data_IF_327907375108
#
_entry.id   IF_327907375108
#
_cell.length_a   1.000
_cell.length_b   1.000
_cell.length_c   1.000
_cell.angle_alpha   90.00
_cell.angle_beta   90.00
_cell.angle_gamma   90.00
#
_symmetry.space_group_name_H-M   'P 1'
#
loop_
_entity.id
_entity.type
_entity.pdbx_description
1 polymer ?
#
# COMPACT_ATOMS: atom_id res chain seq x y z
N UNK A 1 14.86 1.16 -24.60
CA UNK A 1 14.84 2.05 -23.28
C UNK A 1 16.34 3.11 -23.72
N UNK A 2 15.78 4.22 -23.30
CA UNK A 2 16.60 5.34 -23.51
C UNK A 2 17.38 5.91 -21.74
N UNK A 3 18.56 5.65 -22.10
CA UNK A 3 19.49 6.22 -21.15
C UNK A 3 20.07 7.64 -21.59
N UNK A 4 19.37 8.75 -20.92
CA UNK A 4 19.97 10.35 -20.75
C UNK A 4 20.52 10.77 -19.46
N UNK A 5 20.99 11.80 -19.08
CA UNK A 5 21.35 12.97 -18.25
C UNK A 5 22.27 12.10 -17.34
N UNK A 6 23.08 11.32 -17.79
CA UNK A 6 23.78 10.41 -16.69
C UNK A 6 24.94 11.61 -16.57
N UNK A 7 24.90 12.06 -14.59
CA UNK A 7 26.21 12.44 -14.15
C UNK A 7 27.08 11.76 -13.37
N UNK A 8 28.05 12.05 -12.93
CA UNK A 8 28.67 11.21 -12.00
C UNK A 8 28.28 11.84 -10.64
N UNK A 9 28.25 10.92 -9.16
CA UNK A 9 27.86 11.45 -8.14
C UNK A 9 28.80 10.88 -6.68
N UNK A 10 28.96 11.30 -5.70
CA UNK A 10 29.60 11.26 -4.89
C UNK A 10 29.14 9.89 -3.49
N UNK A 11 27.88 9.75 -4.16
CA UNK A 11 27.13 9.24 -3.53
C UNK A 11 26.37 7.91 -4.48
N UNK A 12 25.51 6.68 -3.80
CA UNK A 12 24.64 5.80 -4.46
C UNK A 12 23.66 5.75 -4.25
N UNK A 13 22.26 6.15 -5.30
CA UNK A 13 21.24 6.24 -5.02
C UNK A 13 20.33 5.11 -3.71
N UNK A 14 19.84 5.84 -3.19
CA UNK A 14 19.36 4.65 -2.44
C UNK A 14 16.99 4.67 -2.57
N UNK A 15 16.46 3.41 -2.08
CA UNK A 15 15.66 4.31 -2.10
C UNK A 15 15.56 4.47 -1.13
N UNK A 16 14.34 5.42 -1.37
CA UNK A 16 13.69 6.32 0.26
C UNK A 16 13.89 7.53 0.01
N UNK A 17 15.26 7.85 -0.82
CA UNK A 17 15.54 9.25 -0.84
C UNK A 17 15.09 10.18 -2.20
N UNK A 18 13.79 9.52 -2.75
CA UNK A 18 12.98 10.48 -3.39
C UNK A 18 12.08 11.43 -2.43
N UNK A 19 11.79 12.65 -3.44
CA UNK A 19 10.74 13.28 -2.04
C UNK A 19 9.45 12.72 -2.64
N UNK A 20 9.66 12.87 -4.33
CA UNK A 20 8.00 12.26 -4.55
C UNK A 20 8.22 11.97 -6.13
N UNK A 21 6.77 12.00 -6.66
CA UNK A 21 6.93 11.96 -8.63
C UNK A 21 6.11 12.89 -8.97
N UNK A 22 6.16 13.19 -9.78
CA UNK A 22 5.79 14.41 -11.13
C UNK A 22 4.56 13.20 -12.02
N UNK A 23 3.36 13.87 -12.32
CA UNK A 23 2.35 12.76 -13.01
C UNK A 23 1.72 13.90 -13.86
N UNK A 24 1.67 13.28 -15.31
CA UNK A 24 1.01 13.99 -16.51
C UNK A 24 -0.09 12.62 -17.17
N UNK A 25 -1.00 13.39 -16.89
CA UNK A 25 -1.95 12.28 -16.87
C UNK A 25 -2.94 12.47 -17.91
N UNK A 26 -3.57 11.93 -18.81
CA UNK A 26 -4.76 12.02 -19.44
C UNK A 26 -5.70 10.77 -19.55
N UNK A 27 -7.31 11.22 -18.89
CA UNK A 27 -8.32 10.50 -18.49
C UNK A 27 -8.69 10.74 -19.71
N UNK A 28 -9.37 9.80 -20.42
CA UNK A 28 -10.41 9.52 -21.44
C UNK A 28 -11.64 8.89 -21.08
N UNK A 29 -12.31 9.60 -22.26
CA UNK A 29 -13.92 8.58 -22.10
C UNK A 29 -15.12 9.21 -21.05
N UNK A 30 -14.51 10.29 -20.63
CA UNK A 30 -15.20 10.94 -19.47
C UNK A 30 -16.66 11.13 -19.53
N UNK A 31 -17.10 10.32 -18.16
CA UNK A 31 -18.40 10.21 -18.31
C UNK A 31 -18.95 11.67 -16.71
N UNK A 32 -20.34 12.21 -16.94
CA UNK A 32 -20.55 12.91 -15.71
C UNK A 32 -21.49 11.74 -14.73
N UNK A 33 -21.36 11.95 -13.57
CA UNK A 33 -21.86 10.99 -12.86
C UNK A 33 -23.05 11.41 -12.67
N UNK A 34 -24.28 10.42 -12.24
CA UNK A 34 -25.55 10.36 -12.08
C UNK A 34 -26.38 10.92 -13.14
N UNK A 35 -27.36 12.05 -13.27
CA UNK A 35 -28.66 12.76 -14.23
C UNK A 35 -27.89 13.78 -14.64
N UNK A 36 -26.25 14.12 -14.25
CA UNK A 36 -25.74 15.40 -15.03
C UNK A 36 -25.27 14.94 -16.54
N UNK A 37 -25.57 16.29 -17.42
CA UNK A 37 -25.58 16.29 -18.63
C UNK A 37 -23.99 16.52 -18.78
N UNK A 38 -23.13 16.13 -20.02
CA UNK A 38 -22.29 16.89 -20.51
C UNK A 38 -22.04 18.35 -20.61
N UNK A 39 -22.96 18.84 -20.59
CA UNK A 39 -23.29 20.62 -20.13
C UNK A 39 -22.15 20.84 -18.99
N UNK A 40 -22.91 20.21 -17.66
CA UNK A 40 -22.19 20.34 -16.99
C UNK A 40 -20.80 19.89 -16.00
N UNK A 41 -20.23 19.09 -17.03
CA UNK A 41 -18.66 18.33 -17.06
C UNK A 41 -17.79 19.41 -16.70
N UNK A 42 -17.48 20.44 -16.88
CA UNK A 42 -16.62 21.19 -16.57
C UNK A 42 -17.07 21.94 -15.57
N UNK A 43 -17.87 22.09 -15.01
CA UNK A 43 -18.38 22.39 -13.30
C UNK A 43 -17.64 21.68 -12.41
N UNK A 44 -18.34 20.00 -13.01
CA UNK A 44 -17.87 18.87 -11.68
C UNK A 44 -16.45 18.52 -11.62
N UNK A 45 -15.90 18.50 -13.20
CA UNK A 45 -14.52 18.81 -13.02
C UNK A 45 -13.69 19.22 -12.05
N UNK A 46 -13.98 21.20 -12.46
CA UNK A 46 -13.60 22.27 -11.91
C UNK A 46 -13.50 21.96 -10.08
N UNK A 47 -14.95 21.60 -9.82
CA UNK A 47 -15.08 21.50 -8.44
C UNK A 47 -14.37 20.05 -7.67
N UNK A 48 -14.36 18.83 -8.55
CA UNK A 48 -13.30 17.65 -8.26
C UNK A 48 -11.91 18.14 -7.68
N UNK A 49 -11.48 18.68 -8.42
CA UNK A 49 -10.00 19.24 -8.43
C UNK A 49 -9.64 19.95 -7.41
N UNK A 50 -10.64 21.25 -7.56
CA UNK A 50 -10.12 22.14 -6.71
C UNK A 50 -10.59 21.21 -4.95
N UNK A 51 -11.61 20.44 -5.03
CA UNK A 51 -12.00 19.92 -3.57
C UNK A 51 -10.71 18.92 -3.37
N UNK A 52 -9.65 18.31 -4.39
CA UNK A 52 -8.77 17.75 -3.82
C UNK A 52 -7.40 18.29 -3.67
N UNK A 53 -7.17 19.62 -4.48
CA UNK A 53 -6.41 20.61 -3.89
C UNK A 53 -6.63 21.05 -2.84
N UNK A 54 -8.29 21.60 -2.42
CA UNK A 54 -7.96 22.30 -0.57
C UNK A 54 -8.03 21.13 0.23
N UNK A 55 -8.68 20.05 0.35
CA UNK A 55 -8.91 19.11 1.18
C UNK A 55 -7.59 18.37 1.04
N UNK A 56 -7.07 17.60 -0.37
CA UNK A 56 -6.34 16.53 -0.21
C UNK A 56 -7.05 14.99 -1.02
N UNK A 57 -6.80 14.11 -0.76
CA UNK A 57 -7.23 12.70 -0.60
C UNK A 57 -6.76 11.91 0.91
N UNK A 58 -7.34 10.76 1.14
CA UNK A 58 -7.14 9.95 1.96
C UNK A 58 -5.96 9.29 1.75
N UNK A 59 -4.63 8.92 2.40
CA UNK A 59 -3.78 7.76 1.55
C UNK A 59 -4.06 6.98 1.53
N UNK A 60 -4.50 6.29 1.12
CA UNK A 60 -4.81 4.69 0.74
C UNK A 60 -3.59 4.27 -0.03
N UNK A 61 -3.53 2.89 0.37
CA UNK A 61 -2.66 2.17 -0.50
C UNK A 61 -3.23 1.54 -1.56
N UNK A 62 -2.94 1.99 -2.49
CA UNK A 62 -3.89 1.71 -4.04
C UNK A 62 -3.68 0.32 -4.23
N UNK A 63 -4.40 -0.46 -5.42
CA UNK A 63 -4.47 -1.95 -5.83
C UNK A 63 -2.91 -2.25 -5.95
N UNK A 64 -2.34 -1.42 -6.60
CA UNK A 64 -0.55 -1.73 -7.36
C UNK A 64 0.13 -2.47 -5.53
N UNK A 65 -0.57 -2.34 -4.72
CA UNK A 65 -0.04 -2.84 -3.39
C UNK A 65 0.11 -4.21 -3.21
N UNK A 66 -1.10 -4.55 -3.34
CA UNK A 66 -1.74 -5.59 -3.46
C UNK A 66 -1.27 -6.51 -4.43
N UNK A 67 -1.03 -6.55 -5.81
CA UNK A 67 -0.60 -6.88 -7.06
C UNK A 67 -1.73 -7.11 -7.77
N UNK A 68 -1.72 -7.55 -8.98
CA UNK A 68 -2.44 -7.65 -9.91
C UNK A 68 -3.86 -9.06 -10.38
N UNK A 69 -3.16 -9.88 -9.09
CA UNK A 69 -3.75 -10.86 -9.27
C UNK A 69 -5.63 -11.17 -8.72
N UNK A 70 -6.43 -11.71 -9.38
CA UNK A 70 -8.21 -11.54 -9.28
C UNK A 70 -7.96 -12.57 -7.79
N UNK A 71 -7.41 -13.62 -8.39
CA UNK A 71 -7.97 -15.01 -7.12
C UNK A 71 -6.95 -14.91 -5.82
N UNK A 72 -5.32 -14.31 -5.75
CA UNK A 72 -5.21 -14.25 -4.33
C UNK A 72 -4.31 -13.01 -3.90
N UNK A 73 -4.44 -12.06 -3.54
CA UNK A 73 -3.35 -10.63 -3.32
C UNK A 73 -2.29 -10.97 -2.20
N UNK A 74 -1.62 -10.26 -2.38
CA UNK A 74 -0.51 -10.24 -1.54
C UNK A 74 -0.36 -9.92 -0.18
N UNK A 75 -1.48 -9.40 0.35
CA UNK A 75 -1.71 -9.41 1.45
C UNK A 75 -2.07 -10.64 2.42
N UNK A 76 -2.96 -11.56 1.34
CA UNK A 76 -3.49 -12.52 1.74
C UNK A 76 -2.71 -13.39 2.20
N UNK A 77 -0.98 -13.34 1.50
CA UNK A 77 0.29 -14.28 1.65
C UNK A 77 0.64 -14.07 2.74
N UNK A 78 0.87 -12.08 3.00
CA UNK A 78 1.17 -11.67 4.18
C UNK A 78 0.82 -11.97 5.53
N UNK A 79 -0.27 -12.53 5.47
CA UNK A 79 -1.04 -12.94 6.42
C UNK A 79 -0.96 -14.16 7.21
N UNK A 80 -0.40 -15.04 5.77
CA UNK A 80 -0.40 -16.47 6.21
C UNK A 80 1.31 -16.90 6.45
N UNK A 81 1.65 -15.43 5.93
CA UNK A 81 3.36 -15.85 6.51
C UNK A 81 3.73 -15.26 7.95
N UNK A 82 3.15 -14.03 8.39
CA UNK A 82 2.46 -13.54 10.32
C UNK A 82 1.93 -14.83 11.24
N UNK A 83 1.58 -15.75 10.51
CA UNK A 83 0.91 -16.79 11.01
C UNK A 83 1.87 -18.10 11.26
N UNK A 84 2.88 -17.70 10.25
CA UNK A 84 3.93 -19.06 9.79
C UNK A 84 3.27 -19.51 9.59
N UNK A 85 2.63 -19.71 8.68
CA UNK A 85 1.63 -21.13 8.07
C UNK A 85 2.47 -21.68 6.91
N UNK A 86 3.57 -22.16 6.94
CA UNK A 86 4.56 -21.84 5.68
C UNK A 86 3.88 -22.85 4.61
N UNK A 87 3.13 -24.20 4.46
CA UNK A 87 2.72 -25.18 3.68
C UNK A 87 1.57 -24.37 3.21
N UNK A 88 0.73 -23.34 4.08
CA UNK A 88 -0.36 -22.70 3.11
C UNK A 88 -0.17 -21.33 2.89
N UNK A 89 1.47 -20.74 3.04
CA UNK A 89 1.66 -20.00 2.39
C UNK A 89 2.20 -20.35 0.44
N UNK A 90 2.69 -21.28 0.74
CA UNK A 90 3.61 -21.86 -0.65
C UNK A 90 2.20 -21.77 -1.70
N UNK A 91 0.94 -22.67 -0.57
CA UNK A 91 0.11 -23.29 -1.71
C UNK A 91 -0.74 -21.88 -2.08
N UNK A 92 -0.75 -20.64 -1.26
CA UNK A 92 -1.24 -18.46 -1.62
C UNK A 92 -0.59 -18.89 -3.27
N UNK A 93 0.33 -18.86 -3.01
CA UNK A 93 1.75 -18.12 -3.96
C UNK A 93 1.34 -18.98 -5.14
N UNK A 94 0.99 -20.60 -5.09
CA UNK A 94 0.71 -20.89 -6.50
C UNK A 94 -0.70 -21.11 -6.70
N UNK A 95 -1.60 -20.23 -6.12
CA UNK A 95 -2.95 -19.97 -6.41
C UNK A 95 -3.19 -19.61 -7.65
N UNK A 96 -3.38 -20.40 -9.03
CA UNK A 96 -3.77 -19.94 -10.57
C UNK A 96 -4.79 -18.71 -10.13
N UNK A 97 -4.41 -18.36 -11.44
CA UNK A 97 -5.67 -16.72 -11.96
C UNK A 97 -6.57 -17.48 -12.79
N UNK A 98 -7.56 -16.94 -13.29
CA UNK A 98 -8.88 -16.96 -14.21
C UNK A 98 -8.11 -16.92 -15.51
N UNK A 99 -7.47 -18.15 -16.00
CA UNK A 99 -6.96 -18.76 -17.40
C UNK A 99 -6.14 -19.63 -17.61
N UNK A 100 -6.53 -20.34 -19.01
CA UNK A 100 -5.93 -21.46 -19.48
C UNK A 100 -4.12 -21.41 -19.93
N UNK A 101 -3.26 -20.54 -19.76
CA UNK A 101 -2.17 -20.66 -20.12
C UNK A 101 -1.19 -21.05 -19.18
N UNK A 102 0.02 -21.29 -19.89
CA UNK A 102 1.18 -22.05 -19.31
C UNK A 102 1.38 -21.92 -17.72
N UNK A 103 1.25 -20.88 -16.95
CA UNK A 103 2.26 -20.87 -15.61
C UNK A 103 0.63 -21.08 -14.85
N UNK A 104 -0.48 -20.90 -15.11
CA UNK A 104 -1.89 -21.52 -14.68
C UNK A 104 -1.41 -22.88 -14.35
N UNK A 105 -1.76 -23.50 -16.08
CA UNK A 105 -1.41 -24.73 -15.58
C UNK A 105 -0.48 -25.19 -15.06
N UNK A 106 0.93 -24.91 -14.88
CA UNK A 106 1.83 -25.60 -14.29
C UNK A 106 1.69 -25.28 -12.93
N UNK A 107 0.53 -24.01 -12.21
CA UNK A 107 -0.02 -23.61 -10.72
C UNK A 107 -0.93 -24.69 -10.60
N UNK A 108 -1.79 -24.80 -11.31
CA UNK A 108 -3.00 -25.96 -11.07
C UNK A 108 -2.43 -27.88 -10.89
N UNK A 109 -1.31 -27.91 -11.24
CA UNK A 109 -0.62 -29.24 -11.70
C UNK A 109 0.32 -29.23 -10.44
N UNK A 110 0.44 -28.47 -9.82
CA UNK A 110 1.66 -28.05 -8.61
C UNK A 110 0.74 -28.27 -7.19
N UNK A 111 -0.33 -27.44 -7.57
CA UNK A 111 -1.53 -27.92 -6.11
C UNK A 111 -2.43 -29.23 -6.17
N UNK A 112 -2.41 -30.50 -7.27
CA UNK A 112 -3.05 -31.13 -7.63
C UNK A 112 -2.05 -32.33 -7.37
N UNK A 113 -0.44 -32.26 -7.35
CA UNK A 113 -0.26 -33.78 -7.63
C UNK A 113 0.91 -33.59 -6.57
N UNK A 114 1.34 -32.02 -6.37
CA UNK A 114 2.27 -31.79 -5.11
C UNK A 114 3.57 -31.99 -6.09
N UNK A 115 3.77 -32.03 -7.37
CA UNK A 115 4.73 -32.77 -7.93
C UNK A 115 5.43 -31.46 -8.47
N UNK A 116 6.44 -30.48 -7.79
CA UNK A 116 7.23 -29.28 -8.09
C UNK A 116 8.39 -29.84 -9.69
N UNK A 117 8.60 -30.67 -9.73
CA UNK A 117 9.79 -31.00 -11.07
C UNK A 117 8.34 -31.05 -11.97
N UNK A 118 7.79 -31.70 -12.33
CA UNK A 118 7.10 -31.84 -13.28
C UNK A 118 6.33 -30.00 -13.77
N UNK A 119 5.76 -29.27 -12.46
CA UNK A 119 5.46 -27.67 -12.79
C UNK A 119 6.79 -27.31 -13.08
N UNK A 120 7.79 -27.56 -12.64
CA UNK A 120 8.84 -26.60 -13.00
C UNK A 120 9.55 -26.46 -14.57
N UNK A 121 8.69 -27.75 -15.46
CA UNK A 121 9.18 -27.98 -16.95
C UNK A 121 8.07 -27.32 -17.24
N UNK A 122 6.81 -27.15 -16.85
CA UNK A 122 5.52 -26.45 -17.40
C UNK A 122 5.44 -24.69 -17.23
N UNK A 123 6.36 -24.64 -15.79
CA UNK A 123 6.29 -22.95 -15.81
C UNK A 123 7.31 -22.00 -16.82
N UNK A 124 6.67 -21.30 -16.83
CA UNK A 124 6.96 -20.03 -18.24
C UNK A 124 8.70 -19.25 -18.00
N UNK A 125 9.97 -19.45 -18.05
CA UNK A 125 10.96 -18.83 -18.02
C UNK A 125 10.86 -17.45 -17.41
N UNK A 126 9.87 -16.46 -18.13
CA UNK A 126 9.56 -15.19 -17.14
C UNK A 126 8.90 -14.92 -16.08
N UNK A 127 8.52 -15.91 -15.28
CA UNK A 127 8.07 -16.23 -14.45
C UNK A 127 8.94 -17.00 -13.29
N UNK A 128 10.17 -16.21 -13.00
CA UNK A 128 11.30 -16.29 -12.21
C UNK A 128 10.98 -16.95 -10.87
N UNK A 129 10.11 -15.73 -10.08
CA UNK A 129 9.88 -16.37 -8.78
C UNK A 129 9.04 -17.69 -8.45
N UNK A 130 8.18 -17.78 -9.13
CA UNK A 130 7.74 -18.90 -9.29
C UNK A 130 8.59 -20.63 -9.74
N UNK A 131 9.43 -20.41 -11.05
CA UNK A 131 10.68 -21.74 -10.69
C UNK A 131 11.46 -21.51 -9.84
N UNK A 132 11.75 -20.19 -8.87
CA UNK A 132 12.73 -20.64 -7.87
C UNK A 132 12.08 -21.41 -6.57
N UNK A 133 11.06 -20.41 -6.53
CA UNK A 133 10.43 -21.93 -5.60
C UNK A 133 10.20 -23.35 -5.89
N UNK A 134 9.76 -23.28 -6.67
CA UNK A 134 9.61 -25.00 -7.63
C UNK A 134 10.56 -25.67 -7.49
N UNK A 135 11.83 -24.78 -7.71
CA UNK A 135 13.37 -25.41 -7.70
C UNK A 135 13.77 -26.08 -6.56
N UNK A 136 13.37 -24.82 -5.07
CA UNK A 136 13.90 -25.27 -4.01
C UNK A 136 12.80 -26.31 -3.55
N UNK A 137 11.65 -26.78 -3.67
CA UNK A 137 10.67 -27.51 -3.26
C UNK A 137 10.61 -28.35 -3.77
N UNK A 138 11.76 -28.84 -5.06
CA UNK A 138 11.73 -29.89 -5.82
C UNK A 138 13.28 -31.01 -4.94
N UNK A 139 13.84 -29.84 -4.65
CA UNK A 139 15.12 -30.08 -3.74
C UNK A 139 15.23 -30.59 -2.40
N UNK A 140 13.86 -29.85 -1.54
CA UNK A 140 13.95 -29.96 -0.07
C UNK A 140 12.34 -30.13 0.18
N UNK A 141 12.03 -30.57 -0.54
CA UNK A 141 10.51 -31.28 -0.42
C UNK A 141 9.65 -30.12 -0.21
N UNK A 142 8.27 -30.66 -0.46
CA UNK A 142 6.86 -29.87 0.03
C UNK A 142 6.64 -29.51 1.35
N UNK A 143 7.04 -30.19 2.67
CA UNK A 143 6.56 -30.12 3.90
C UNK A 143 7.29 -28.61 4.30
N UNK A 144 7.29 -28.18 5.78
CA UNK A 144 7.79 -27.15 6.29
C UNK A 144 8.75 -26.85 5.71
N UNK A 145 9.61 -27.45 5.70
CA UNK A 145 11.65 -27.05 5.79
C UNK A 145 11.74 -26.83 4.27
N UNK A 146 11.26 -27.54 3.28
CA UNK A 146 10.91 -27.46 2.07
C UNK A 146 10.54 -26.39 1.71
N UNK A 147 9.53 -25.71 2.39
CA UNK A 147 8.51 -24.49 2.02
C UNK A 147 9.01 -22.92 2.80
N UNK A 148 10.33 -22.98 3.50
CA UNK A 148 11.05 -22.37 4.30
C UNK A 148 12.22 -22.25 2.93
N UNK A 149 13.01 -23.29 2.86
CA UNK A 149 13.69 -23.11 1.75
C UNK A 149 13.41 -22.62 0.49
N UNK A 150 11.82 -22.79 0.07
CA UNK A 150 11.30 -22.00 -1.28
C UNK A 150 11.06 -20.38 -1.18
N UNK A 151 10.58 -20.21 0.17
CA UNK A 151 10.41 -19.02 0.55
C UNK A 151 11.78 -18.10 0.33
N UNK A 152 13.31 -18.60 1.04
CA UNK A 152 14.19 -18.16 1.53
C UNK A 152 15.24 -18.08 -0.96
N UNK A 153 14.29 -18.97 -0.83
CA UNK A 153 15.09 -18.95 -2.52
C UNK A 153 14.77 -17.53 -2.93
N UNK A 154 13.63 -16.66 -2.30
CA UNK A 154 13.63 -15.51 -3.27
C UNK A 154 13.78 -14.17 -2.24
N UNK A 155 14.21 -13.05 -3.34
CA UNK A 155 15.36 -11.97 -3.06
C UNK A 155 14.42 -11.45 -1.19
N UNK A 156 14.75 -10.93 -0.54
CA UNK A 156 14.64 -10.38 0.78
C UNK A 156 13.25 -9.58 0.73
N UNK A 157 13.66 -8.52 -0.23
CA UNK A 157 12.86 -7.36 -0.94
C UNK A 157 11.43 -8.22 -1.05
N UNK A 158 11.64 -9.19 -2.06
CA UNK A 158 10.20 -9.91 -2.44
C UNK A 158 9.17 -10.20 -1.00
N UNK A 159 9.87 -11.10 -0.55
CA UNK A 159 8.93 -11.63 0.76
C UNK A 159 8.90 -10.54 1.64
N UNK A 160 9.67 -9.90 2.24
CA UNK A 160 8.81 -8.83 3.31
C UNK A 160 7.92 -7.55 2.28
N UNK A 161 7.67 -7.76 1.50
CA UNK A 161 6.64 -7.01 0.16
C UNK A 161 5.31 -7.54 1.06
N UNK A 162 5.15 -9.38 0.94
CA UNK A 162 3.53 -9.90 1.44
C UNK A 162 3.60 -9.52 2.55
N UNK A 163 4.49 -9.20 4.01
CA UNK A 163 4.06 -8.74 5.02
C UNK A 163 3.70 -7.88 4.65
N UNK A 164 4.36 -6.61 4.21
CA UNK A 164 4.06 -5.14 4.31
C UNK A 164 2.81 -4.54 3.52
N UNK A 165 2.19 -5.66 2.38
CA UNK A 165 1.02 -5.73 1.82
C UNK A 165 0.02 -5.67 2.70
N UNK A 166 0.12 -7.03 3.69
CA UNK A 166 -1.07 -7.02 4.64
C UNK A 166 -0.98 -6.04 5.78
N UNK A 167 -0.14 -5.59 6.25
CA UNK A 167 -0.62 -4.18 6.76
C UNK A 167 -0.43 -3.17 6.38
N UNK A 168 -0.56 -2.69 5.17
CA UNK A 168 -1.31 -1.48 4.06
C UNK A 168 -2.83 -2.21 4.15
N UNK A 169 -2.70 -3.37 3.98
CA UNK A 169 -4.78 -3.63 4.14
C UNK A 169 -5.10 -3.17 5.23
N UNK A 170 -4.53 -3.92 6.51
CA UNK A 170 -5.05 -3.06 8.08
C UNK A 170 -4.70 -1.32 7.96
N UNK A 171 -3.96 -1.10 7.51
CA UNK A 171 -4.02 0.81 7.23
C UNK A 171 -4.89 1.06 6.42
N UNK A 172 -5.69 0.43 5.71
CA UNK A 172 -6.30 0.89 4.63
C UNK A 172 -7.98 0.89 5.64
N UNK A 173 -8.27 -0.44 6.00
CA UNK A 173 -9.58 -0.67 7.28
C UNK A 173 -8.93 0.63 8.67
N UNK A 174 -7.86 0.71 8.94
CA UNK A 174 -7.77 1.70 10.20
C UNK A 174 -8.44 3.39 10.05
N UNK A 175 -7.89 3.73 8.43
CA UNK A 175 -8.44 5.00 7.85
C UNK A 175 -9.87 5.00 7.99
N UNK A 176 -10.23 4.08 7.58
CA UNK A 176 -11.83 4.35 7.16
C UNK A 176 -12.14 4.30 8.22
N UNK A 177 -12.17 3.13 9.39
CA UNK A 177 -12.22 3.48 10.76
C UNK A 177 -12.11 4.53 11.40
N UNK A 178 -11.45 5.00 11.15
CA UNK A 178 -11.12 6.65 11.96
C UNK A 178 -12.18 7.36 11.09
N UNK A 179 -12.12 8.00 9.90
CA UNK A 179 -13.34 8.37 9.71
C UNK A 179 -14.39 8.20 9.81
N UNK A 180 -14.30 7.31 9.64
CA UNK A 180 -15.90 6.88 9.72
C UNK A 180 -16.51 7.43 11.91
N UNK A 181 -15.62 6.89 12.15
CA UNK A 181 -15.98 7.03 14.07
C UNK A 181 -15.38 8.17 14.54
N UNK A 182 -14.35 8.75 14.36
CA UNK A 182 -13.91 9.87 15.32
C UNK A 182 -13.92 11.22 14.40
N UNK A 183 -14.64 10.93 12.68
CA UNK A 183 -14.87 12.23 11.92
C UNK A 183 -13.56 13.05 11.33
N UNK A 184 -13.42 13.95 11.14
CA UNK A 184 -12.36 14.94 9.89
C UNK A 184 -12.22 16.31 10.94
N UNK A 185 -11.50 16.07 12.39
CA UNK A 185 -11.07 16.60 13.04
C UNK A 185 -10.09 15.78 13.64
N UNK A 186 -8.84 16.49 14.26
CA UNK A 186 -7.92 15.88 15.02
C UNK A 186 -8.17 15.86 16.30
N UNK A 187 -8.22 14.60 17.06
CA UNK A 187 -9.22 14.23 18.71
C UNK A 187 -8.14 13.68 19.30
N UNK A 188 -8.31 13.44 20.74
CA UNK A 188 -7.74 13.14 21.59
C UNK A 188 -7.22 11.53 21.07
N UNK A 189 -5.82 11.42 21.50
CA UNK A 189 -5.74 9.78 21.69
C UNK A 189 -5.04 9.54 19.83
N UNK A 190 -5.56 10.52 18.79
CA UNK A 190 -4.81 10.72 17.61
C UNK A 190 -3.00 10.95 18.24
N UNK A 191 -2.74 9.87 16.72
CA UNK A 191 -1.31 10.18 16.70
C UNK A 191 -0.46 11.31 15.80
N UNK A 192 0.20 12.22 15.95
CA UNK A 192 1.04 13.45 15.09
C UNK A 192 2.32 13.59 15.01
N UNK A 193 2.85 13.87 14.23
CA UNK A 193 4.40 14.10 14.44
C UNK A 193 4.71 15.06 15.64
N UNK A 194 5.85 14.67 16.60
CA UNK A 194 6.25 15.71 17.05
C UNK A 194 7.10 16.84 17.01
N UNK A 195 6.61 18.10 17.53
CA UNK A 195 7.08 19.82 17.11
C UNK A 195 6.06 19.98 15.80
N UNK A 196 5.00 19.41 15.36
CA UNK A 196 3.86 19.60 14.25
C UNK A 196 3.32 21.19 14.70
N UNK A 197 3.15 21.45 16.39
CA UNK A 197 2.78 22.50 16.60
C UNK A 197 2.88 23.91 16.18
N UNK A 198 4.17 23.84 15.43
CA UNK A 198 4.69 24.90 15.13
C UNK A 198 4.35 25.00 13.65
N UNK A 199 3.92 24.38 12.93
CA UNK A 199 4.07 24.23 11.60
C UNK A 199 5.37 24.39 10.54
N UNK A 200 6.51 23.93 11.05
CA UNK A 200 7.58 23.82 10.37
C UNK A 200 7.73 22.72 10.22
N UNK A 201 7.79 22.05 8.88
CA UNK A 201 8.23 20.47 8.69
C UNK A 201 9.72 20.84 9.28
N UNK A 202 10.10 19.98 10.33
CA UNK A 202 11.61 19.92 10.56
C UNK A 202 12.17 19.05 9.75
N UNK A 203 12.93 20.03 8.61
CA UNK A 203 13.88 19.49 7.31
C UNK A 203 15.18 18.81 8.17
N UNK A 204 14.92 18.11 9.02
CA UNK A 204 16.45 17.54 9.42
C UNK A 204 16.72 16.03 9.38
N UNK A 205 16.81 16.30 8.16
CA UNK A 205 17.52 14.84 8.41
C UNK A 205 18.78 14.35 9.48
N UNK A 206 18.64 14.06 10.50
CA UNK A 206 19.58 13.19 10.95
C UNK A 206 19.58 12.11 12.10
N UNK A 207 19.21 11.17 12.05
CA UNK A 207 19.11 10.19 13.28
C UNK A 207 18.54 9.96 14.63
N UNK A 208 17.73 10.62 14.63
CA UNK A 208 16.44 10.51 15.87
C UNK A 208 15.11 9.79 15.22
N UNK A 209 15.05 8.60 15.26
CA UNK A 209 13.49 8.20 15.03
C UNK A 209 12.46 9.33 15.04
N UNK A 210 11.53 9.68 13.88
CA UNK A 210 10.73 10.57 14.52
C UNK A 210 9.55 10.37 15.43
N UNK A 211 10.07 11.12 16.75
CA UNK A 211 9.13 10.96 18.04
C UNK A 211 7.74 11.50 18.02
N UNK A 212 6.38 10.66 17.69
CA UNK A 212 5.48 10.77 18.43
C UNK A 212 4.75 11.30 19.14
N UNK A 213 3.82 12.19 18.76
CA UNK A 213 3.06 12.82 19.75
C UNK A 213 1.41 12.11 20.13
N UNK A 214 0.87 12.12 20.92
CA UNK A 214 -0.42 11.59 21.37
C UNK A 214 -1.14 12.70 21.92
N UNK A 215 -2.42 13.47 20.78
CA UNK A 215 -3.28 14.60 21.32
C UNK A 215 -3.90 14.88 22.46
N UNK A 216 -3.44 15.29 23.46
CA UNK A 216 -4.49 15.50 24.10
C UNK A 216 -5.54 16.24 24.59
N UNK A 217 -6.27 15.85 25.53
CA UNK A 217 -7.50 16.52 25.52
C UNK A 217 -7.65 17.95 25.20
N UNK A 218 -6.99 18.37 26.13
CA UNK A 218 -6.68 19.85 25.64
C UNK A 218 -6.25 20.50 24.48
N UNK A 219 -5.58 19.47 23.90
CA UNK A 219 -4.86 20.08 22.13
C UNK A 219 -6.37 19.78 21.45
N UNK A 220 -7.39 19.10 21.51
CA UNK A 220 -8.13 18.84 20.91
C UNK A 220 -9.13 19.99 21.27
N UNK A 221 -9.61 20.38 22.31
CA UNK A 221 -10.50 21.27 22.93
C UNK A 221 -9.88 22.84 21.92
N UNK A 222 -8.05 23.16 21.90
CA UNK A 222 -8.04 24.21 21.42
C UNK A 222 -7.85 24.14 19.90
N UNK A 223 -8.25 23.02 19.50
CA UNK A 223 -8.01 22.55 17.94
C UNK A 223 -6.59 23.26 17.52
N UNK A 224 -5.26 22.57 18.44
CA UNK A 224 -3.89 22.70 18.02
C UNK A 224 -3.34 22.35 16.55
N UNK A 225 -4.48 20.89 16.35
CA UNK A 225 -4.14 19.53 15.32
C UNK A 225 -4.81 19.43 14.32
N UNK A 226 -4.85 20.02 13.23
CA UNK A 226 -6.06 19.72 12.16
C UNK A 226 -5.75 17.95 11.25
N UNK A 227 -6.90 17.40 10.72
CA UNK A 227 -6.71 16.21 10.60
C UNK A 227 -5.37 15.62 9.03
N UNK A 228 -4.67 16.45 8.78
CA UNK A 228 -3.51 16.49 7.92
C UNK A 228 -2.92 16.15 8.38
N UNK A 229 -2.23 16.58 10.01
CA UNK A 229 -1.02 16.06 10.70
C UNK A 229 -1.31 15.06 11.23
N UNK A 230 -2.64 14.28 11.60
CA UNK A 230 -2.73 12.98 11.52
C UNK A 230 -2.14 11.93 10.91
N UNK A 231 -1.57 11.11 11.57
CA UNK A 231 -0.88 9.36 11.11
C UNK A 231 -1.54 8.75 11.48
N UNK A 232 -1.01 7.60 10.74
CA UNK A 232 -1.58 6.46 11.32
C UNK A 232 -0.73 5.40 11.37
N UNK A 233 0.07 4.61 12.09
CA UNK A 233 0.76 3.17 12.35
C UNK A 233 0.22 2.38 11.30
N UNK A 234 1.27 2.19 10.83
CA UNK A 234 1.71 1.04 10.03
C UNK A 234 1.85 -0.44 11.22
N UNK A 235 1.17 -1.68 10.90
CA UNK A 235 1.18 -2.73 12.20
C UNK A 235 2.86 -3.27 12.17
N UNK A 236 3.29 -2.93 13.25
CA UNK A 236 4.69 -3.56 13.50
C UNK A 236 4.85 -3.77 14.78
N UNK A 237 6.54 -4.29 15.20
CA UNK A 237 6.83 -4.07 16.58
C UNK A 237 7.71 -3.25 17.11
N UNK A 238 7.52 -1.76 16.28
CA UNK A 238 8.08 -0.41 17.10
C UNK A 238 7.44 0.75 16.43
N UNK A 239 6.07 0.29 16.62
CA UNK A 239 5.11 1.50 16.25
C UNK A 239 4.32 1.20 17.50
N UNK A 240 4.04 2.92 18.31
CA UNK A 240 2.66 3.01 19.06
C UNK A 240 1.73 2.91 18.42
N UNK A 241 0.32 2.80 18.99
CA UNK A 241 -0.98 2.44 18.49
C UNK A 241 -1.69 4.07 19.57
N UNK A 242 -2.83 4.46 18.63
CA UNK A 242 -3.10 5.66 19.03
C UNK A 242 -4.14 5.32 20.13
N UNK A 243 -4.23 6.58 21.61
CA UNK A 243 -5.06 5.71 22.86
C UNK A 243 -6.23 6.58 22.42
N UNK A 244 -7.17 5.73 21.82
CA UNK A 244 -8.51 6.17 21.20
C UNK A 244 -9.11 4.93 20.88
N UNK A 245 -10.23 4.89 20.40
CA UNK A 245 -11.47 3.93 19.99
C UNK A 245 -10.46 3.01 18.98
N UNK A 246 -9.84 3.92 18.05
CA UNK A 246 -9.03 3.40 16.90
C UNK A 246 -7.84 2.19 17.49
N UNK A 247 -7.10 2.70 19.11
CA UNK A 247 -6.33 1.84 19.21
C UNK A 247 -6.50 0.70 19.56
N UNK A 248 -8.02 0.16 20.39
CA UNK A 248 -8.62 -0.87 20.45
C UNK A 248 -8.95 -1.70 19.44
N UNK A 249 -9.56 -0.41 18.16
CA UNK A 249 -9.65 -1.65 17.05
C UNK A 249 -8.71 -2.17 16.13
N UNK A 250 -7.34 -1.91 16.28
CA UNK A 250 -6.10 -2.13 15.90
C UNK A 250 -6.22 -3.70 16.61
N UNK A 251 -6.19 -3.68 17.88
CA UNK A 251 -5.80 -5.07 18.54
C UNK A 251 -7.42 -5.90 18.47
N UNK A 252 -8.42 -5.73 18.26
CA UNK A 252 -9.44 -6.18 18.05
C UNK A 252 -9.37 -7.09 16.44
N UNK A 253 -8.64 -6.39 15.86
CA UNK A 253 -8.70 -6.33 13.91
C UNK A 253 -7.73 -7.51 13.94
N UNK A 254 -6.43 -6.81 14.81
CA UNK A 254 -5.59 -8.21 14.06
C UNK A 254 -5.67 -9.42 14.93
N UNK A 255 -6.34 -9.77 16.36
CA UNK A 255 -7.08 -10.75 16.87
C UNK A 255 -8.23 -11.43 15.77
N UNK A 256 -8.72 -10.97 15.40
CA UNK A 256 -9.84 -11.36 14.31
C UNK A 256 -8.94 -11.96 13.07
N UNK A 257 -7.19 -11.44 12.63
CA UNK A 257 -6.87 -12.37 11.67
C UNK A 257 -5.81 -13.57 12.74
N UNK A 258 -5.75 -13.92 13.50
CA UNK A 258 -5.03 -14.68 14.78
C UNK A 258 -4.05 -14.12 15.05
N UNK A 259 -3.54 -13.00 14.74
CA UNK A 259 -2.37 -11.82 14.91
C UNK A 259 -2.49 -10.76 16.22
N UNK A 260 -3.26 -11.97 17.78
CA UNK A 260 -3.18 -11.00 18.72
C UNK A 260 -2.11 -10.71 19.75
N UNK A 261 -1.50 -11.98 19.47
CA UNK A 261 0.06 -12.39 19.74
C UNK A 261 1.04 -12.23 19.07
N UNK A 262 0.84 -11.76 17.85
CA UNK A 262 1.85 -11.81 16.56
C UNK A 262 3.07 -10.52 16.88
N UNK A 263 4.40 -10.82 17.22
CA UNK A 263 5.58 -10.31 17.18
C UNK A 263 6.15 -9.46 15.80
N UNK A 264 5.43 -9.75 14.57
CA UNK A 264 5.87 -8.98 13.14
C UNK A 264 7.32 -9.53 13.24
N UNK A 265 7.31 -11.02 13.73
CA UNK A 265 8.72 -11.07 13.11
C UNK A 265 8.76 -12.91 12.42
N UNK A 266 8.62 -13.24 11.71
CA UNK A 266 8.60 -14.52 10.79
C UNK A 266 10.33 -14.88 11.05
N UNK A 267 10.49 -15.79 11.99
CA UNK A 267 12.05 -16.14 12.39
C UNK A 267 12.52 -16.86 11.48
N UNK A 268 12.08 -18.08 11.10
CA UNK A 268 12.54 -19.24 9.86
C UNK A 268 12.67 -17.99 8.54
N UNK A 269 11.89 -17.07 8.52
CA UNK A 269 12.57 -16.25 6.52
C UNK A 269 13.36 -15.39 7.48
N UNK A 270 13.95 -14.69 8.31
CA UNK A 270 14.73 -13.81 8.88
C UNK A 270 13.86 -12.75 8.34
N UNK A 271 12.58 -12.26 8.56
CA UNK A 271 11.73 -11.17 8.43
C UNK A 271 11.54 -10.34 9.61
N UNK A 272 11.62 -8.77 9.26
CA UNK A 272 11.45 -8.22 10.86
C UNK A 272 10.57 -7.58 10.19
N UNK A 273 9.01 -6.94 11.11
CA UNK A 273 8.40 -5.60 10.36
C UNK A 273 8.52 -4.43 11.58
N UNK A 274 9.22 -3.88 11.59
CA UNK A 274 9.09 -2.51 12.85
C UNK A 274 7.94 -1.90 12.72
N UNK A 275 6.98 -1.90 11.34
CA UNK A 275 6.13 -0.91 11.08
C UNK A 275 6.71 0.44 11.08
N UNK A 276 6.24 1.44 10.64
CA UNK A 276 6.03 2.69 10.32
C UNK A 276 4.98 3.83 10.44
N UNK A 277 4.44 5.06 10.42
CA UNK A 277 4.03 6.04 10.70
C UNK A 277 3.61 6.26 8.66
N UNK A 278 2.51 6.57 8.58
CA UNK A 278 1.43 7.57 7.70
C UNK A 278 0.96 8.24 7.53
N UNK A 279 1.08 9.29 7.24
CA UNK A 279 -0.12 10.34 6.72
C UNK A 279 -1.52 10.31 6.54
N UNK A 280 -2.36 10.19 6.99
CA UNK A 280 -4.27 9.78 7.20
C UNK A 280 -4.00 10.13 5.52
N UNK A 281 -4.13 12.04 5.37
CA UNK A 281 -4.33 12.74 4.55
C UNK A 281 -3.27 12.76 3.45
N UNK A 282 -3.23 12.87 1.84
CA UNK A 282 -2.37 13.17 1.17
C UNK A 282 -2.47 14.96 0.35
N UNK A 283 -1.74 15.35 -0.03
CA UNK A 283 -2.32 16.69 -0.68
C UNK A 283 -1.31 16.76 -1.92
N UNK A 284 -1.77 16.94 -3.21
CA UNK A 284 -1.27 17.00 -4.53
C UNK A 284 -0.82 18.78 -4.36
N UNK A 285 0.27 18.34 -4.90
CA UNK A 285 0.95 20.14 -5.17
C UNK A 285 0.76 20.41 -6.50
N UNK A 286 1.29 21.45 -6.92
CA UNK A 286 1.21 21.91 -8.67
C UNK A 286 0.30 21.48 -9.27
N UNK A 287 -0.88 21.27 -8.97
CA UNK A 287 -1.98 20.73 -9.74
C UNK A 287 -2.90 21.95 -10.48
N UNK A 288 -2.70 20.72 -11.77
CA UNK A 288 -3.40 21.95 -12.90
C UNK A 288 -4.01 21.02 -14.17
N UNK A 289 -5.42 21.80 -14.64
CA UNK A 289 -6.43 20.78 -15.57
C UNK A 289 -6.72 21.19 -16.40
N UNK A 290 -6.82 20.80 -17.87
CA UNK A 290 -7.43 21.15 -19.22
C UNK A 290 -8.65 20.17 -19.77
N UNK A 291 -9.35 20.41 -19.67
CA UNK A 291 -10.19 19.75 -20.34
C UNK A 291 -10.99 19.86 -21.44
N UNK A 292 -10.89 18.83 -22.59
CA UNK A 292 -11.44 18.64 -24.09
C UNK A 292 -12.94 18.47 -24.21
N UNK A 293 -13.34 19.21 -24.85
CA UNK A 293 -14.99 18.35 -24.48
C UNK A 293 -15.98 17.83 -25.98
N UNK A 294 -15.09 18.45 -26.76
CA UNK A 294 -15.08 17.87 -28.58
C UNK A 294 -14.88 16.46 -28.76
N UNK A 295 -15.77 16.16 -29.51
CA UNK A 295 -15.63 14.63 -29.81
C UNK A 295 -15.97 13.09 -28.49
N UNK A 296 -14.84 13.78 -27.75
CA UNK A 296 -14.54 12.50 -26.69
C UNK A 296 -14.01 13.51 -25.66
N UNK A 297 -14.68 13.66 -24.62
CA UNK A 297 -13.80 13.99 -23.40
C UNK A 297 -13.05 13.29 -22.67
N UNK A 298 -12.05 14.45 -22.70
CA UNK A 298 -10.52 14.07 -21.57
C UNK A 298 -10.16 15.05 -20.97
N UNK A 299 -9.48 14.49 -19.72
CA UNK A 299 -8.98 15.65 -18.82
C UNK A 299 -7.14 15.66 -19.15
N UNK A 300 -6.91 16.07 -19.39
CA UNK A 300 -5.31 16.34 -19.02
C UNK A 300 -5.14 16.39 -17.16
N UNK A 301 -4.59 15.89 -16.59
CA UNK A 301 -4.56 16.39 -15.66
C UNK A 301 -2.58 16.52 -14.84
N UNK A 302 -2.49 17.24 -14.64
CA UNK A 302 -0.80 17.19 -14.40
C UNK A 302 -0.74 17.37 -12.67
N UNK A 303 -0.19 16.79 -12.09
CA UNK A 303 0.17 17.05 -10.18
C UNK A 303 1.58 16.68 -9.83
N UNK A 304 1.60 16.76 -9.02
CA UNK A 304 3.02 16.23 -7.90
C UNK A 304 2.94 15.49 -6.48
N UNK A 305 2.67 14.16 -6.11
CA UNK A 305 3.08 13.41 -5.13
C UNK A 305 4.07 13.05 -4.53
N UNK A 306 4.23 13.33 -3.09
CA UNK A 306 5.10 12.86 -2.27
C UNK A 306 5.41 11.56 -2.21
N UNK A 307 6.31 10.93 -1.86
CA UNK A 307 6.76 9.42 -1.81
C UNK A 307 5.50 8.76 -1.26
N UNK A 308 5.75 7.57 -1.47
CA UNK A 308 4.49 6.57 -1.12
C UNK A 308 3.10 6.90 -0.97
N UNK A 309 2.84 8.04 -2.10
CA UNK A 309 1.57 8.24 -2.48
C UNK A 309 1.53 7.53 -3.52
N UNK A 310 -0.20 7.32 -4.08
CA UNK A 310 -0.77 6.95 -4.88
C UNK A 310 -1.39 7.57 -6.18
N UNK A 311 -0.80 7.87 -7.05
CA UNK A 311 -1.47 8.98 -8.48
C UNK A 311 -3.05 8.12 -8.94
N UNK A 312 -3.45 6.78 -8.73
CA UNK A 312 -4.67 5.65 -8.56
C UNK A 312 -5.59 6.46 -7.54
N UNK A 313 -5.12 6.47 -6.41
CA UNK A 313 -6.07 6.97 -5.20
C UNK A 313 -6.36 8.14 -5.12
N UNK A 314 -5.42 9.20 -5.47
CA UNK A 314 -5.84 10.60 -6.11
C UNK A 314 -6.77 10.55 -6.95
N UNK A 315 -6.49 10.02 -8.18
CA UNK A 315 -7.17 10.11 -9.14
C UNK A 315 -9.26 9.32 -8.90
N UNK A 316 -9.07 8.48 -7.95
CA UNK A 316 -10.07 7.97 -7.35
C UNK A 316 -11.22 8.47 -6.80
N UNK A 317 -10.17 9.48 -5.94
CA UNK A 317 -10.53 10.96 -5.53
C UNK A 317 -11.55 11.69 -6.05
N UNK A 318 -11.16 12.62 -7.48
CA UNK A 318 -11.44 12.89 -8.11
C UNK A 318 -12.54 12.80 -8.76
N UNK A 319 -12.05 11.44 -9.57
CA UNK A 319 -13.13 10.56 -10.37
C UNK A 319 -14.15 10.16 -10.02
N UNK A 320 -14.57 9.86 -8.14
CA UNK A 320 -15.23 9.09 -7.65
C UNK A 320 -15.46 7.95 -7.87
N UNK A 321 -14.87 7.19 -8.63
CA UNK A 321 -14.51 5.29 -8.62
C UNK A 321 -14.14 4.80 -7.54
N UNK A 322 -15.20 3.59 -7.42
CA UNK A 322 -14.23 2.67 -5.88
C UNK A 322 -12.69 2.10 -7.02
N UNK A 323 -11.85 2.30 -6.00
CA UNK A 323 -10.87 1.80 -6.37
C UNK A 323 -10.73 0.55 -5.51
N UNK A 324 -11.71 -0.28 -4.80
CA UNK A 324 -11.69 -1.02 -4.47
C UNK A 324 -12.72 -2.37 -4.76
#
# INVERSE_FOLDING_TARGET
MQISHVHPVSEPLKLGRLQGNHFDLVIRDLKPHGKHGLAELQQLVKEAVENVKNRGFVNYYGPQRFGSGSCVQADQIGLVLLKEEMEASVKLFFTPEDGDDLQNKAKRHFLLTGNAKESLALMPAYKARERLMLRALHRYGSGQEGCIRGWLSLPHSMRVFYLHSYCSRVWNEAAKYRLQKLGFKAVQGDLVWAGSETGLKSSTEELNAPQVHVVASEEEKNEVFSLDQVILPMPGNSVKYPENLLGQWYQDRLAQDGLGSCRFRVTPLKLNVPGCYRPLLAKPQNITFSLQTEEEPSLSLTFNLDASCYATVCLGEIMKSNLS
#
